data_IF_231841866411
#
_entry.id   IF_231841866411
#
_cell.length_a   1.000
_cell.length_b   1.000
_cell.length_c   1.000
_cell.angle_alpha   90.00
_cell.angle_beta   90.00
_cell.angle_gamma   90.00
#
_symmetry.space_group_name_H-M   'P 1'
#
loop_
_entity.id
_entity.type
_entity.pdbx_description
1 polymer ?
#
# COMPACT_ATOMS: atom_id res chain seq x y z
N UNK A 1 92.39 -37.84 10.58
CA UNK A 1 91.97 -36.58 10.81
C UNK A 1 90.75 -36.19 12.33
N UNK A 2 91.29 -34.91 13.28
CA UNK A 2 90.66 -34.46 13.56
C UNK A 2 89.77 -33.63 13.75
N UNK A 3 88.36 -34.16 13.97
CA UNK A 3 87.09 -32.95 13.61
C UNK A 3 87.49 -31.91 14.49
N UNK A 4 87.68 -30.71 13.85
CA UNK A 4 87.70 -29.75 14.72
C UNK A 4 86.52 -29.57 15.65
N UNK A 5 86.50 -28.87 16.71
CA UNK A 5 85.67 -28.96 17.85
C UNK A 5 85.88 -27.39 17.83
N UNK A 6 84.17 -26.91 17.68
CA UNK A 6 83.80 -25.14 17.38
C UNK A 6 84.36 -24.26 16.45
N UNK A 7 84.70 -25.15 15.16
CA UNK A 7 84.82 -24.33 14.17
C UNK A 7 83.28 -23.38 13.80
N UNK A 8 82.90 -22.31 14.12
CA UNK A 8 81.75 -21.68 13.81
C UNK A 8 82.07 -20.34 13.15
N UNK A 9 81.79 -20.35 11.34
CA UNK A 9 81.98 -18.61 10.84
C UNK A 9 81.53 -18.05 11.56
N UNK A 10 82.38 -16.54 12.03
CA UNK A 10 81.90 -15.71 12.64
C UNK A 10 81.39 -14.97 12.04
N UNK A 11 81.22 -14.25 10.68
CA UNK A 11 80.85 -13.54 9.85
C UNK A 11 80.91 -14.19 8.25
N UNK A 12 80.01 -14.14 7.21
CA UNK A 12 79.97 -14.55 5.59
C UNK A 12 79.90 -16.13 5.77
N UNK A 13 79.01 -16.39 4.74
CA UNK A 13 79.70 -17.61 3.42
C UNK A 13 78.31 -18.03 3.45
N UNK A 14 78.06 -18.71 2.14
CA UNK A 14 76.91 -19.24 0.96
C UNK A 14 77.21 -20.68 1.92
N UNK A 15 75.65 -21.28 1.96
CA UNK A 15 74.99 -22.54 2.18
C UNK A 15 74.67 -23.00 1.38
N UNK A 16 74.99 -24.13 0.49
CA UNK A 16 74.38 -24.20 -0.77
C UNK A 16 73.44 -25.78 -0.21
N UNK A 17 73.32 -26.08 0.52
CA UNK A 17 72.89 -27.76 1.55
C UNK A 17 71.90 -27.07 2.10
N UNK A 18 71.36 -28.74 2.71
CA UNK A 18 70.64 -28.52 3.79
C UNK A 18 71.17 -28.05 5.04
N UNK A 19 70.52 -27.13 5.80
CA UNK A 19 71.00 -27.26 7.58
C UNK A 19 69.91 -27.78 8.16
N UNK A 20 70.66 -28.63 9.03
CA UNK A 20 69.49 -29.61 9.65
C UNK A 20 70.36 -29.25 11.12
N UNK A 21 69.69 -28.68 12.18
CA UNK A 21 69.47 -28.16 13.77
C UNK A 21 68.58 -28.54 14.48
N UNK A 22 68.83 -28.92 15.46
CA UNK A 22 67.99 -29.60 17.04
C UNK A 22 67.60 -28.61 17.69
N UNK A 23 67.63 -27.58 17.75
CA UNK A 23 67.69 -26.00 18.61
C UNK A 23 67.14 -24.87 17.36
N UNK A 24 66.82 -23.68 18.55
CA UNK A 24 66.32 -22.43 17.31
C UNK A 24 67.90 -22.32 16.43
N UNK A 25 67.07 -22.07 15.31
CA UNK A 25 68.26 -20.91 14.36
C UNK A 25 67.25 -19.21 14.97
N UNK A 26 68.64 -18.76 15.15
CA UNK A 26 69.05 -17.22 15.92
C UNK A 26 68.94 -16.46 14.67
N UNK A 27 68.66 -15.77 14.13
CA UNK A 27 69.11 -14.19 13.49
C UNK A 27 68.72 -12.84 13.37
N UNK A 28 70.17 -12.31 13.87
CA UNK A 28 70.22 -10.78 13.80
C UNK A 28 69.42 -9.89 12.81
N UNK A 29 68.97 -10.46 11.81
CA UNK A 29 68.69 -9.86 10.48
C UNK A 29 67.21 -10.42 10.20
N UNK A 30 67.02 -10.97 9.05
CA UNK A 30 65.64 -11.37 7.84
C UNK A 30 66.38 -12.77 7.67
N UNK A 31 65.23 -13.85 8.11
CA UNK A 31 65.44 -14.93 7.49
C UNK A 31 64.21 -15.17 6.47
N UNK A 32 64.65 -15.45 5.08
CA UNK A 32 64.01 -15.25 3.92
C UNK A 32 63.79 -16.45 3.11
N UNK A 33 62.98 -17.09 1.85
CA UNK A 33 63.02 -17.69 1.16
C UNK A 33 62.48 -17.47 -0.32
N UNK A 34 62.09 -17.99 -1.11
CA UNK A 34 61.19 -18.04 -2.08
C UNK A 34 60.26 -18.93 -1.94
N UNK A 35 60.40 -19.76 -1.43
CA UNK A 35 58.92 -20.61 -0.64
C UNK A 35 59.52 -21.34 0.82
N UNK A 36 58.56 -20.61 2.14
CA UNK A 36 59.00 -21.09 3.39
C UNK A 36 57.82 -21.99 3.46
N UNK A 37 58.02 -23.37 4.21
CA UNK A 37 57.15 -24.62 4.45
C UNK A 37 57.45 -24.65 6.40
N UNK A 38 56.22 -24.78 6.85
CA UNK A 38 56.62 -25.02 8.91
C UNK A 38 56.14 -26.89 8.49
N UNK A 39 57.06 -27.58 9.10
CA UNK A 39 57.52 -28.71 9.59
C UNK A 39 56.28 -29.37 10.51
N UNK A 40 55.75 -29.89 10.32
CA UNK A 40 55.13 -30.92 11.97
C UNK A 40 55.62 -31.84 11.85
N UNK A 41 55.39 -32.02 13.23
CA UNK A 41 55.99 -33.66 13.78
C UNK A 41 55.32 -34.72 13.29
N UNK A 42 54.28 -34.97 12.50
CA UNK A 42 53.27 -36.33 11.71
C UNK A 42 54.23 -35.84 10.40
N UNK A 43 55.39 -35.24 10.24
CA UNK A 43 55.83 -35.90 9.00
C UNK A 43 55.55 -34.35 7.70
N UNK A 44 54.26 -33.82 8.01
CA UNK A 44 53.34 -32.72 6.95
C UNK A 44 54.67 -31.93 7.32
N UNK A 45 54.07 -31.13 6.11
CA UNK A 45 54.10 -29.43 5.73
C UNK A 45 53.03 -28.72 5.53
N UNK A 46 53.28 -27.29 6.02
CA UNK A 46 52.35 -26.26 5.62
C UNK A 46 53.12 -25.15 5.01
N UNK A 47 52.22 -24.29 4.06
CA UNK A 47 53.25 -23.30 3.29
C UNK A 47 52.81 -22.40 4.16
N UNK A 48 53.71 -21.62 4.56
CA UNK A 48 53.83 -20.08 4.92
C UNK A 48 52.97 -19.17 3.92
N UNK A 49 52.17 -18.12 4.31
CA UNK A 49 51.63 -17.14 3.24
C UNK A 49 52.28 -15.98 3.63
N UNK A 50 52.46 -15.16 2.42
CA UNK A 50 53.25 -14.38 2.15
C UNK A 50 52.90 -13.36 1.07
N UNK A 51 52.82 -11.85 0.78
CA UNK A 51 51.97 -11.22 -0.50
C UNK A 51 52.81 -12.09 -1.94
N UNK A 52 53.84 -13.05 -1.62
CA UNK A 52 54.37 -13.80 -3.01
C UNK A 52 53.66 -14.88 -3.02
N UNK A 53 53.14 -15.35 -2.04
CA UNK A 53 51.92 -16.44 -1.68
C UNK A 53 51.07 -16.40 -0.46
N UNK A 54 50.16 -16.02 -1.41
CA UNK A 54 48.98 -15.15 -1.39
C UNK A 54 47.98 -16.61 -0.70
N UNK A 55 47.34 -16.88 0.02
CA UNK A 55 46.16 -17.76 0.07
C UNK A 55 44.73 -17.62 -0.91
N UNK A 56 44.57 -18.51 -1.40
CA UNK A 56 43.39 -18.68 -2.18
C UNK A 56 42.02 -18.24 -1.18
N UNK A 57 40.61 -17.76 -1.45
CA UNK A 57 39.49 -17.34 -0.65
C UNK A 57 39.20 -18.94 0.02
N UNK A 58 39.25 -19.82 -0.58
CA UNK A 58 38.85 -21.06 -0.48
C UNK A 58 39.59 -21.84 0.67
N UNK A 59 41.28 -21.55 0.56
CA UNK A 59 41.90 -22.07 2.18
C UNK A 59 41.69 -21.16 3.63
N UNK A 60 40.89 -19.76 3.39
CA UNK A 60 40.85 -19.27 4.66
C UNK A 60 39.34 -19.07 4.95
N UNK A 61 38.27 -19.87 3.89
CA UNK A 61 36.89 -19.86 3.83
C UNK A 61 35.88 -18.95 3.79
N UNK A 62 36.97 -17.73 2.58
CA UNK A 62 35.91 -16.65 1.89
C UNK A 62 35.69 -16.46 0.88
N UNK A 63 34.79 -16.30 0.26
CA UNK A 63 34.26 -16.22 -1.32
C UNK A 63 35.08 -14.85 -2.06
N UNK A 64 35.42 -15.51 -2.97
CA UNK A 64 35.93 -14.97 -4.33
C UNK A 64 35.24 -13.25 -4.40
N UNK A 65 36.22 -12.45 -5.16
CA UNK A 65 35.63 -10.85 -5.63
C UNK A 65 34.26 -11.20 -6.94
N UNK A 66 34.68 -12.71 -7.25
CA UNK A 66 33.52 -13.10 -8.60
C UNK A 66 32.62 -13.84 -7.90
N UNK A 67 32.35 -14.56 -6.41
CA UNK A 67 31.57 -15.06 -6.42
C UNK A 67 30.53 -14.25 -5.28
N UNK A 68 30.86 -13.16 -4.54
CA UNK A 68 30.97 -12.20 -4.09
C UNK A 68 29.67 -11.63 -4.80
N UNK A 69 29.95 -10.66 -5.76
CA UNK A 69 29.75 -10.00 -7.09
C UNK A 69 28.03 -10.78 -7.53
N UNK A 70 28.74 -12.30 -7.50
CA UNK A 70 27.32 -13.30 -7.73
C UNK A 70 26.09 -13.61 -7.08
N UNK A 71 26.55 -13.01 -5.90
CA UNK A 71 25.74 -13.69 -4.22
C UNK A 71 24.99 -12.02 -3.67
N UNK A 72 25.81 -11.37 -4.06
CA UNK A 72 25.07 -9.98 -3.16
C UNK A 72 25.17 -8.60 -3.88
N UNK A 73 24.25 -7.90 -4.23
CA UNK A 73 23.90 -6.77 -4.41
C UNK A 73 25.06 -5.85 -4.19
N UNK A 74 25.30 -5.54 -5.17
CA UNK A 74 26.73 -4.04 -5.29
C UNK A 74 26.44 -2.99 -4.36
N UNK A 75 26.82 -2.08 -3.37
CA UNK A 75 26.44 -0.84 -3.03
C UNK A 75 26.25 0.20 -4.73
N UNK A 76 25.12 0.98 -4.20
CA UNK A 76 24.69 1.59 -5.30
C UNK A 76 24.95 1.07 -6.92
N UNK A 77 24.53 -0.26 -6.65
CA UNK A 77 24.12 -1.16 -8.13
C UNK A 77 22.94 -0.59 -9.13
N UNK A 78 23.31 -0.15 -10.24
CA UNK A 78 21.98 0.66 -11.34
C UNK A 78 21.78 -0.38 -11.63
N UNK A 79 21.99 -1.78 -11.95
CA UNK A 79 21.96 -3.20 -12.07
C UNK A 79 20.28 -3.59 -11.96
N UNK A 80 19.80 -4.51 -12.77
CA UNK A 80 18.36 -4.83 -12.16
C UNK A 80 18.30 -5.65 -11.69
N UNK A 81 17.86 -5.21 -9.93
CA UNK A 81 17.37 -6.64 -8.81
C UNK A 81 16.44 -7.24 -9.56
N UNK A 82 16.63 -8.77 -9.69
CA UNK A 82 15.49 -9.57 -9.63
C UNK A 82 15.71 -10.71 -9.09
N UNK A 83 14.41 -11.06 -8.02
CA UNK A 83 13.99 -11.61 -7.11
C UNK A 83 12.44 -12.36 -7.02
N UNK A 84 11.65 -13.65 -6.77
CA UNK A 84 11.17 -13.77 -6.34
C UNK A 84 9.85 -13.32 -5.86
N UNK A 85 10.53 -12.86 -4.41
CA UNK A 85 10.01 -11.99 -3.25
C UNK A 85 10.98 -11.19 -2.04
N UNK A 86 10.68 -10.44 -2.09
CA UNK A 86 11.74 -9.93 -0.60
C UNK A 86 10.82 -9.74 0.70
N UNK A 87 11.22 -11.17 1.66
CA UNK A 87 11.49 -11.02 3.02
C UNK A 87 12.09 -10.46 3.93
N UNK A 88 11.22 -9.43 5.05
CA UNK A 88 11.56 -8.47 5.76
C UNK A 88 11.15 -9.26 7.04
N UNK A 89 12.22 -9.68 7.55
CA UNK A 89 12.02 -10.00 9.22
C UNK A 89 12.78 -8.98 10.05
N UNK A 90 12.03 -8.44 10.63
CA UNK A 90 12.62 -6.88 11.71
C UNK A 90 12.76 -7.28 12.48
N UNK A 91 13.43 -7.42 13.92
CA UNK A 91 13.41 -7.68 15.28
C UNK A 91 12.12 -6.16 16.24
N UNK A 92 11.33 -6.01 15.43
CA UNK A 92 10.51 -4.74 15.80
C UNK A 92 8.89 -4.95 15.31
N UNK A 93 8.06 -4.41 15.66
CA UNK A 93 6.57 -4.61 14.96
C UNK A 93 6.07 -3.78 13.45
N UNK A 94 7.18 -2.84 13.33
CA UNK A 94 7.20 -2.08 12.08
C UNK A 94 8.13 -2.18 11.31
N UNK A 95 8.28 -3.35 10.49
CA UNK A 95 8.60 -4.02 9.25
C UNK A 95 8.57 -3.16 8.44
N UNK A 96 8.85 -3.30 7.49
CA UNK A 96 8.80 -2.39 5.99
C UNK A 96 9.90 -2.20 4.68
N UNK A 97 9.02 -2.10 4.06
CA UNK A 97 10.15 -1.68 2.23
C UNK A 97 10.01 -0.25 2.12
N UNK A 98 11.27 0.63 1.74
CA UNK A 98 11.27 2.11 2.16
C UNK A 98 12.04 2.63 0.80
N UNK A 99 10.81 3.27 -0.15
CA UNK A 99 11.74 4.19 -1.08
C UNK A 99 12.12 5.44 -0.62
N UNK A 100 13.38 5.63 -0.87
CA UNK A 100 14.13 7.36 -0.60
C UNK A 100 14.59 7.74 -1.89
N UNK A 101 14.00 9.06 -2.36
CA UNK A 101 14.06 10.25 -3.20
C UNK A 101 15.74 10.71 -3.12
N UNK A 102 16.47 11.83 -4.11
CA UNK A 102 17.58 12.27 -3.65
C UNK A 102 17.33 13.23 -2.44
N UNK A 103 16.12 14.16 -2.33
CA UNK A 103 15.64 14.75 -1.54
C UNK A 103 15.55 14.27 -0.14
N UNK A 104 15.66 13.08 -0.01
CA UNK A 104 15.61 12.84 1.59
C UNK A 104 13.73 12.21 2.01
N UNK A 105 12.92 12.82 1.45
CA UNK A 105 11.74 12.56 1.11
C UNK A 105 11.60 10.78 0.70
N UNK A 106 10.47 10.24 1.64
CA UNK A 106 10.42 8.54 1.29
C UNK A 106 8.34 8.18 1.45
N UNK A 107 8.55 7.21 0.43
CA UNK A 107 7.48 6.21 0.63
C UNK A 107 7.84 5.24 1.36
N UNK A 108 7.23 4.57 1.93
CA UNK A 108 7.36 3.17 3.17
C UNK A 108 6.09 2.33 3.23
N UNK A 109 6.07 1.22 2.95
CA UNK A 109 5.38 -0.40 2.80
C UNK A 109 5.62 -0.51 4.26
N UNK A 110 4.53 -0.35 5.16
CA UNK A 110 4.74 -0.57 6.61
C UNK A 110 3.83 -1.50 7.07
N UNK A 111 4.51 -2.71 7.68
CA UNK A 111 3.74 -3.85 8.24
C UNK A 111 3.75 -3.19 9.78
N UNK A 112 1.92 -3.30 10.50
CA UNK A 112 1.79 -2.55 11.64
C UNK A 112 1.36 -3.25 12.69
N UNK A 113 1.46 -3.50 13.99
CA UNK A 113 1.76 -4.17 15.32
C UNK A 113 0.88 -4.84 14.78
N UNK A 114 0.49 -6.02 15.75
CA UNK A 114 -0.86 -7.15 15.63
C UNK A 114 -2.01 -6.49 16.23
N UNK A 115 -1.77 -5.66 17.59
CA UNK A 115 -2.61 -5.22 17.83
C UNK A 115 -3.79 -4.27 17.52
N UNK A 116 -3.15 -3.46 16.54
CA UNK A 116 -3.87 -2.59 15.79
C UNK A 116 -4.78 -2.70 15.05
N UNK A 117 -5.71 -2.32 14.55
CA UNK A 117 -6.94 -2.62 13.29
C UNK A 117 -6.67 -2.10 12.20
N UNK A 118 -5.68 -1.87 11.75
CA UNK A 118 -4.14 -1.96 10.83
C UNK A 118 -3.82 -2.97 10.43
N UNK A 119 -3.35 -3.78 9.04
CA UNK A 119 -2.47 -4.38 8.58
C UNK A 119 -1.28 -3.94 8.24
N UNK A 120 -1.27 -2.73 6.95
CA UNK A 120 -0.57 -1.89 6.29
C UNK A 120 -0.79 -0.65 6.39
N UNK A 121 -0.16 0.17 6.56
CA UNK A 121 0.36 1.70 5.90
C UNK A 121 1.30 1.95 5.02
N UNK A 122 0.85 2.87 4.40
CA UNK A 122 1.66 3.40 3.28
C UNK A 122 1.84 4.97 3.69
N UNK A 123 3.15 5.35 4.19
CA UNK A 123 3.54 6.29 4.39
C UNK A 123 4.19 7.34 3.08
N UNK A 124 3.86 8.76 2.99
CA UNK A 124 4.93 9.56 2.97
C UNK A 124 4.85 10.41 3.24
N UNK A 125 6.80 10.03 3.76
CA UNK A 125 7.03 11.10 5.14
C UNK A 125 8.47 11.89 4.43
N UNK A 126 9.05 13.04 4.95
CA UNK A 126 9.80 14.15 4.22
C UNK A 126 11.19 13.64 5.03
N UNK A 127 12.24 14.45 4.70
CA UNK A 127 13.60 14.76 5.11
C UNK A 127 14.25 13.91 7.04
N UNK A 128 13.11 14.78 7.42
CA UNK A 128 13.37 14.65 9.26
C UNK A 128 12.37 13.25 9.51
N UNK A 129 11.53 12.39 8.66
CA UNK A 129 10.49 11.23 8.98
C UNK A 129 9.75 11.28 9.59
N UNK A 130 9.25 12.88 9.41
CA UNK A 130 7.60 13.15 9.82
C UNK A 130 6.44 12.57 8.64
N UNK A 131 5.64 12.15 9.29
CA UNK A 131 4.49 12.03 8.62
C UNK A 131 3.84 12.69 7.58
N UNK A 132 3.85 13.50 6.43
CA UNK A 132 2.87 14.26 5.74
C UNK A 132 1.67 13.59 5.31
N UNK A 133 1.61 12.36 4.91
CA UNK A 133 0.23 11.60 4.22
C UNK A 133 0.54 10.30 4.43
N UNK A 134 -0.87 9.68 5.03
CA UNK A 134 -0.65 8.23 4.62
C UNK A 134 -2.05 7.46 4.51
N UNK A 135 -2.14 6.25 3.87
CA UNK A 135 -3.10 5.06 3.61
C UNK A 135 -3.12 4.27 4.49
N UNK A 136 -4.01 3.97 5.32
CA UNK A 136 -4.26 2.50 5.81
C UNK A 136 -4.81 1.55 5.33
N UNK A 137 -4.59 -0.06 4.96
CA UNK A 137 -5.48 -1.06 5.12
C UNK A 137 -5.91 -1.73 6.56
N UNK A 138 -6.76 -1.97 6.28
CA UNK A 138 -7.76 -2.39 8.05
C UNK A 138 -7.35 -3.87 8.09
N UNK A 139 -7.83 -5.01 8.71
CA UNK A 139 -7.43 -6.07 8.80
C UNK A 139 -8.89 -6.72 8.91
N UNK A 140 -9.16 -6.66 7.64
CA UNK A 140 -10.50 -6.95 6.69
C UNK A 140 -9.97 -7.89 5.47
N UNK A 141 -10.82 -8.72 5.38
CA UNK A 141 -11.02 -9.59 4.57
C UNK A 141 -12.05 -9.05 3.32
N UNK A 142 -11.39 -8.67 2.18
CA UNK A 142 -12.46 -8.11 1.26
C UNK A 142 -11.63 -7.76 -0.43
N UNK A 143 -12.21 -7.16 -1.21
CA UNK A 143 -11.49 -6.51 -2.33
C UNK A 143 -11.48 -4.75 -2.43
N UNK A 144 -10.44 -4.33 -3.17
CA UNK A 144 -10.37 -2.90 -3.05
C UNK A 144 -11.05 -2.40 -4.41
N UNK A 145 -12.17 -1.95 -3.87
CA UNK A 145 -13.20 -1.00 -4.86
C UNK A 145 -12.59 -0.40 -5.75
N UNK A 146 -12.68 -0.67 -7.25
CA UNK A 146 -12.54 0.26 -7.92
C UNK A 146 -13.50 1.54 -8.16
N UNK A 147 -13.20 2.93 -8.68
CA UNK A 147 -13.67 4.41 -9.04
C UNK A 147 -15.09 3.61 -9.72
N UNK A 148 -14.68 3.05 -10.51
CA UNK A 148 -16.37 2.32 -11.22
C UNK A 148 -17.11 1.47 -10.59
N UNK A 149 -16.66 1.13 -9.72
CA UNK A 149 -16.94 0.01 -8.45
C UNK A 149 -18.17 0.40 -7.77
N UNK A 150 -17.81 1.88 -7.22
CA UNK A 150 -18.10 2.80 -6.22
C UNK A 150 -18.91 3.88 -7.18
N UNK A 151 -19.11 4.40 -8.31
CA UNK A 151 -19.60 5.15 -9.33
C UNK A 151 -21.39 4.25 -10.04
N UNK A 152 -21.03 3.00 -10.22
CA UNK A 152 -22.04 2.01 -10.72
C UNK A 152 -22.88 1.91 -9.35
N UNK A 153 -22.25 1.58 -8.62
CA UNK A 153 -23.07 1.49 -7.06
C UNK A 153 -23.22 2.89 -6.36
N UNK A 154 -22.74 4.16 -6.97
CA UNK A 154 -23.47 5.47 -6.51
C UNK A 154 -24.83 5.44 -5.65
N UNK A 155 -24.37 5.73 -4.52
CA UNK A 155 -25.64 5.76 -3.26
C UNK A 155 -26.58 7.19 -3.73
N UNK A 156 -27.46 7.90 -2.97
CA UNK A 156 -27.78 9.06 -3.15
C UNK A 156 -27.34 9.83 -2.58
N UNK A 157 -27.61 11.11 -3.14
CA UNK A 157 -26.26 12.11 -3.15
C UNK A 157 -25.03 12.42 -3.77
N UNK A 158 -24.51 11.64 -4.78
CA UNK A 158 -22.77 12.03 -5.02
C UNK A 158 -23.33 12.08 -6.29
N UNK A 159 -22.31 12.99 -6.65
CA UNK A 159 -22.62 13.86 -7.76
C UNK A 159 -23.95 14.93 -7.95
N UNK A 160 -24.94 14.66 -7.59
CA UNK A 160 -26.28 15.18 -7.75
C UNK A 160 -26.64 16.45 -7.08
N UNK A 161 -27.45 17.44 -8.24
CA UNK A 161 -27.80 18.53 -7.91
C UNK A 161 -29.51 18.17 -7.54
N UNK A 162 -29.97 19.42 -6.86
CA UNK A 162 -31.47 19.50 -6.47
C UNK A 162 -31.43 20.21 -7.79
N UNK A 163 -32.89 19.97 -8.54
CA UNK A 163 -32.84 20.33 -10.08
C UNK A 163 -34.63 20.80 -9.93
N UNK A 164 -35.14 22.12 -9.56
CA UNK A 164 -36.78 21.70 -9.71
C UNK A 164 -37.27 21.84 -11.48
N UNK A 165 -37.94 20.83 -11.34
CA UNK A 165 -38.69 20.37 -12.02
C UNK A 165 -40.16 20.88 -12.62
N UNK A 166 -40.78 21.69 -11.28
CA UNK A 166 -41.66 21.54 -11.44
C UNK A 166 -42.90 22.00 -12.56
N UNK A 167 -42.28 22.84 -13.31
CA UNK A 167 -42.62 22.48 -14.74
C UNK A 167 -42.72 21.58 -15.93
N UNK A 168 -41.61 20.63 -15.75
CA UNK A 168 -41.55 19.50 -16.53
C UNK A 168 -42.72 18.34 -15.71
N UNK A 169 -43.26 18.29 -14.92
CA UNK A 169 -43.94 17.59 -14.36
C UNK A 169 -45.39 18.43 -14.19
N UNK A 170 -46.44 16.90 -14.16
CA UNK A 170 -47.91 17.31 -14.32
C UNK A 170 -48.13 15.75 -13.26
N UNK A 171 -49.02 16.19 -12.01
CA UNK A 171 -49.61 15.28 -11.19
C UNK A 171 -50.94 14.36 -11.62
N UNK A 172 -50.73 12.69 -11.22
CA UNK A 172 -51.07 12.09 -11.68
C UNK A 172 -50.22 11.57 -13.07
N UNK A 173 -49.37 11.85 -13.51
CA UNK A 173 -48.31 11.44 -14.62
C UNK A 173 -47.51 10.31 -14.26
N UNK A 174 -47.48 9.16 -14.62
CA UNK A 174 -45.93 8.53 -14.31
C UNK A 174 -44.94 8.57 -15.11
N UNK A 175 -43.72 9.26 -14.88
CA UNK A 175 -42.73 9.42 -14.85
C UNK A 175 -41.55 8.44 -14.61
N UNK A 176 -40.26 8.19 -15.56
CA UNK A 176 -39.15 7.16 -15.39
C UNK A 176 -38.13 7.89 -14.58
N UNK A 177 -37.40 7.29 -13.65
CA UNK A 177 -36.01 7.13 -12.98
C UNK A 177 -34.90 7.06 -14.41
N UNK A 178 -34.84 7.59 -15.13
CA UNK A 178 -33.53 7.38 -16.08
C UNK A 178 -31.96 7.92 -15.99
N UNK A 179 -32.02 8.53 -14.73
CA UNK A 179 -31.05 9.23 -14.47
C UNK A 179 -29.77 8.60 -14.01
N UNK A 180 -29.61 6.84 -14.70
CA UNK A 180 -28.92 6.24 -13.98
C UNK A 180 -28.51 5.69 -12.66
N UNK A 181 -28.97 6.61 -11.76
CA UNK A 181 -29.07 6.58 -10.35
C UNK A 181 -30.17 6.92 -9.53
N UNK A 182 -30.53 6.38 -8.31
CA UNK A 182 -31.16 6.61 -7.40
C UNK A 182 -31.42 8.07 -7.45
N UNK A 183 -32.71 8.47 -7.04
CA UNK A 183 -33.53 9.99 -7.08
C UNK A 183 -33.92 10.30 -6.28
N UNK A 184 -33.90 11.64 -5.06
CA UNK A 184 -34.73 11.51 -4.14
C UNK A 184 -35.90 12.83 -4.73
N UNK A 185 -37.11 12.81 -4.49
CA UNK A 185 -38.02 13.03 -4.98
C UNK A 185 -38.86 14.35 -4.05
N UNK A 186 -38.96 15.20 -4.05
CA UNK A 186 -39.65 16.03 -2.83
C UNK A 186 -40.83 16.90 -3.59
N UNK A 187 -42.20 16.94 -3.11
CA UNK A 187 -43.59 17.63 -3.82
C UNK A 187 -44.11 18.65 -3.30
N UNK A 188 -44.39 19.39 -3.13
CA UNK A 188 -45.08 20.28 -2.55
C UNK A 188 -46.75 20.54 -3.44
N UNK A 189 -47.57 21.01 -2.69
CA UNK A 189 -49.18 21.21 -2.63
C UNK A 189 -49.06 22.35 -2.85
N UNK A 190 -49.98 22.96 -3.76
CA UNK A 190 -50.30 24.54 -3.74
C UNK A 190 -51.47 24.29 -2.40
N UNK A 191 -51.22 25.65 -1.69
CA UNK A 191 -52.55 25.92 -0.56
C UNK A 191 -54.03 25.24 -1.15
N UNK A 192 -54.83 25.04 -0.15
CA UNK A 192 -55.97 24.65 -0.83
C UNK A 192 -56.68 25.78 -0.85
N UNK A 193 -57.17 26.39 -1.31
CA UNK A 193 -57.73 27.72 -1.55
C UNK A 193 -59.52 27.72 -1.49
N UNK A 194 -60.69 25.98 -2.02
CA UNK A 194 -61.53 25.99 -2.39
C UNK A 194 -61.79 24.52 -1.40
N UNK A 195 -63.13 23.86 -1.07
CA UNK A 195 -63.39 22.68 -0.25
C UNK A 195 -63.26 21.46 -2.01
N UNK A 196 -62.68 22.19 -2.97
CA UNK A 196 -62.82 21.39 -4.02
C UNK A 196 -61.24 20.92 -4.41
N UNK A 197 -59.89 21.31 -3.69
CA UNK A 197 -58.95 21.58 -3.90
C UNK A 197 -58.39 19.79 -3.49
N UNK A 198 -57.36 19.80 -3.81
CA UNK A 198 -56.60 17.62 -3.42
C UNK A 198 -56.82 18.11 -1.89
N UNK A 199 -57.17 16.80 -1.35
CA UNK A 199 -57.38 16.52 0.06
C UNK A 199 -56.84 15.47 0.30
N UNK A 200 -55.25 15.02 -0.46
CA UNK A 200 -54.62 14.66 0.10
C UNK A 200 -53.36 14.20 -1.23
N UNK A 201 -52.49 13.97 -0.82
CA UNK A 201 -51.19 13.75 -1.85
C UNK A 201 -50.51 12.48 -1.62
N UNK A 202 -50.07 11.68 -2.89
CA UNK A 202 -49.60 10.15 -2.84
C UNK A 202 -48.46 10.19 -3.42
N UNK A 203 -47.22 9.53 -3.55
CA UNK A 203 -46.55 9.09 -4.16
C UNK A 203 -46.63 7.18 -4.54
N UNK A 204 -46.18 7.01 -5.23
CA UNK A 204 -45.97 5.17 -5.97
C UNK A 204 -45.00 5.73 -6.37
N UNK A 205 -44.11 4.73 -6.31
CA UNK A 205 -43.10 3.89 -6.69
C UNK A 205 -43.55 2.37 -7.54
N UNK A 206 -43.18 2.18 -9.00
CA UNK A 206 -43.77 0.90 -9.45
C UNK A 206 -45.37 0.46 -8.90
N UNK A 207 -45.96 1.35 -8.86
CA UNK A 207 -47.86 0.77 -8.04
C UNK A 207 -47.61 0.77 -6.73
N UNK A 208 -46.25 0.84 -5.92
CA UNK A 208 -45.94 0.51 -4.40
C UNK A 208 -46.42 2.24 -4.17
N UNK A 209 -47.53 2.32 -3.19
CA UNK A 209 -47.57 4.19 -2.41
C UNK A 209 -46.30 3.56 -1.37
N UNK A 210 -45.35 4.83 -1.52
CA UNK A 210 -44.39 5.00 -0.43
C UNK A 210 -44.73 5.85 0.14
N UNK A 211 -44.96 6.86 0.01
CA UNK A 211 -45.57 8.52 1.01
C UNK A 211 -46.62 8.68 0.09
N UNK A 212 -47.36 9.41 1.76
CA UNK A 212 -48.97 10.16 1.73
C UNK A 212 -48.71 10.62 2.64
N UNK A 213 -49.72 11.69 2.54
CA UNK A 213 -49.96 12.68 3.43
C UNK A 213 -51.40 13.21 3.33
N UNK A 214 -52.47 13.62 4.18
CA UNK A 214 -54.09 13.40 4.18
C UNK A 214 -54.44 14.85 5.22
N UNK A 215 -55.56 15.37 4.54
CA UNK A 215 -56.03 16.52 5.14
C UNK A 215 -57.59 16.35 5.15
N UNK A 216 -58.43 16.57 6.42
CA UNK A 216 -59.67 16.07 6.24
C UNK A 216 -60.76 17.36 5.50
N UNK A 217 -61.82 17.08 4.81
CA UNK A 217 -62.30 17.48 3.84
C UNK A 217 -62.92 19.01 4.70
N UNK A 218 -62.95 18.95 5.78
CA UNK A 218 -63.18 20.64 6.37
C UNK A 218 -62.30 20.88 7.49
N UNK A 219 -61.09 20.61 6.91
CA UNK A 219 -59.93 20.54 7.64
C UNK A 219 -58.83 22.53 7.06
N UNK A 220 -58.22 22.31 7.47
CA UNK A 220 -57.13 23.77 7.59
C UNK A 220 -56.85 23.92 6.26
N UNK A 221 -56.83 25.10 5.67
CA UNK A 221 -56.13 25.01 4.19
C UNK A 221 -54.73 25.23 4.17
N UNK A 222 -54.27 24.14 4.14
CA UNK A 222 -52.84 23.61 4.49
C UNK A 222 -52.25 23.09 3.07
N UNK A 223 -50.65 23.15 3.00
CA UNK A 223 -49.81 22.66 1.78
C UNK A 223 -49.55 21.64 2.43
N UNK A 224 -49.79 20.48 1.60
CA UNK A 224 -49.30 19.11 1.72
C UNK A 224 -47.76 18.76 1.26
N UNK A 225 -46.79 17.48 1.69
CA UNK A 225 -45.86 17.44 0.98
C UNK A 225 -45.57 15.61 1.06
N UNK A 226 -44.89 15.59 -0.19
CA UNK A 226 -44.09 13.93 -0.11
C UNK A 226 -43.12 14.10 0.11
N UNK A 227 -42.42 13.21 0.44
CA UNK A 227 -40.89 13.24 0.07
C UNK A 227 -40.40 11.49 -0.38
N UNK A 228 -40.08 11.25 -1.14
CA UNK A 228 -39.84 9.49 -1.70
C UNK A 228 -38.52 9.43 -2.43
N UNK A 229 -38.03 8.16 -2.55
CA UNK A 229 -37.05 8.10 -2.99
C UNK A 229 -37.57 7.08 -4.32
N UNK A 230 -36.73 7.14 -5.53
CA UNK A 230 -36.69 6.37 -6.56
C UNK A 230 -35.75 5.75 -6.99
N UNK A 231 -36.16 4.43 -7.26
CA UNK A 231 -34.43 3.44 -7.39
C UNK A 231 -34.47 4.03 -9.46
N UNK A 232 -33.25 3.38 -9.71
CA UNK A 232 -32.65 3.43 -11.33
C UNK A 232 -33.85 2.62 -12.07
N UNK A 233 -34.44 2.91 -13.15
CA UNK A 233 -35.02 2.05 -14.14
C UNK A 233 -36.37 2.83 -13.77
N UNK A 234 -37.04 2.83 -11.92
CA UNK A 234 -38.49 2.69 -11.31
C UNK A 234 -38.95 3.80 -12.27
N UNK A 235 -40.52 3.35 -12.37
CA UNK A 235 -41.31 4.59 -12.83
C UNK A 235 -41.94 4.91 -10.96
N UNK A 236 -42.80 6.04 -11.00
CA UNK A 236 -43.23 6.99 -10.16
C UNK A 236 -44.16 7.50 -10.90
N UNK A 237 -45.06 8.31 -9.43
CA UNK A 237 -46.40 9.46 -9.95
C UNK A 237 -46.40 9.90 -8.15
N UNK A 238 -46.59 11.29 -8.99
CA UNK A 238 -47.41 11.55 -7.76
C UNK A 238 -48.62 12.33 -7.63
N UNK A 239 -49.49 12.07 -7.12
CA UNK A 239 -51.23 12.53 -7.84
C UNK A 239 -52.02 12.57 -6.10
N UNK A 240 -53.15 13.36 -6.14
CA UNK A 240 -53.82 14.06 -5.58
C UNK A 240 -54.89 13.10 -5.56
N UNK A 241 -55.11 13.08 -4.23
CA UNK A 241 -56.26 12.07 -3.63
C UNK A 241 -57.57 13.06 -3.65
N UNK A 242 -58.69 12.68 -4.55
CA UNK A 242 -60.10 13.37 -4.62
C UNK A 242 -60.33 14.56 -5.04
N UNK A 243 -61.23 14.79 -5.44
CA UNK A 243 -60.98 16.80 -5.28
C UNK A 243 -60.06 17.24 -6.22
N UNK A 244 -59.38 17.06 -7.60
CA UNK A 244 -58.19 17.36 -8.37
C UNK A 244 -58.65 18.24 -9.57
N UNK A 245 -58.07 19.47 -9.69
CA UNK A 245 -58.47 20.17 -10.45
C UNK A 245 -57.40 19.90 -11.86
N UNK A 246 -56.58 19.15 -12.04
CA UNK A 246 -54.91 18.66 -12.34
C UNK A 246 -53.64 19.65 -12.15
N UNK A 247 -54.15 20.73 -11.40
CA UNK A 247 -53.04 21.71 -11.16
C UNK A 247 -52.65 21.63 -9.59
N UNK A 248 -52.56 20.87 -8.71
CA UNK A 248 -52.76 20.87 -7.49
C UNK A 248 -51.55 20.90 -6.74
N UNK A 249 -49.69 20.98 -7.75
CA UNK A 249 -48.43 20.50 -7.26
C UNK A 249 -48.09 22.45 -7.24
N UNK A 250 -47.71 22.81 -6.35
CA UNK A 250 -46.78 24.30 -6.27
C UNK A 250 -45.37 24.12 -6.60
N UNK A 251 -44.80 22.88 -5.96
CA UNK A 251 -43.36 22.60 -5.85
C UNK A 251 -43.26 21.24 -6.39
N UNK A 252 -41.90 20.86 -6.80
CA UNK A 252 -41.18 19.57 -7.44
C UNK A 252 -39.92 19.70 -7.63
N UNK A 253 -39.56 19.25 -6.80
CA UNK A 253 -37.94 18.88 -6.83
C UNK A 253 -37.59 17.58 -7.06
N UNK A 254 -36.23 17.89 -7.41
CA UNK A 254 -35.69 16.25 -7.37
C UNK A 254 -34.33 16.21 -7.69
N UNK A 255 -33.64 15.47 -6.29
CA UNK A 255 -32.30 15.49 -6.66
C UNK A 255 -31.46 14.48 -7.33
N UNK A 256 -30.70 15.02 -8.83
CA UNK A 256 -30.46 14.03 -9.26
C UNK A 256 -28.77 14.44 -10.13
#
# INVERSE_FOLDING_TARGET
>A
MKRAKNAYPKTGGTIEGKVWTTSDIEATGWIGGTTLHDRHTDGRWSQVYSEAHKPEPREIGVYSTSESNGRFALKKSHDMFSCGGVDVEATHDWAGVKLKNANGYYVQLSAVPHEKPEMLTVFYRDSTTETQYYVNLRKKSGEIALLSDVAENASIGINQSWQNVRYKRIGGTQYKNDAGKPIAVFVKTKPRKKQLGAIGIGANVNGIQVAYNWSDFDGPQVEMSVFFIVPTGAHYDVNAYIANDGDFIDSWVELR
#
